data_IF_459897891280
#
_entry.id   IF_459897891280
#
_cell.length_a   1.000
_cell.length_b   1.000
_cell.length_c   1.000
_cell.angle_alpha   90.00
_cell.angle_beta   90.00
_cell.angle_gamma   90.00
#
_symmetry.space_group_name_H-M   'P 1'
#
loop_
_entity.id
_entity.type
_entity.pdbx_description
1 polymer ?
#
# COMPACT_ATOMS: atom_id res chain seq x y z
N UNK A 1 -6.23 14.17 26.87
CA UNK A 1 -5.91 13.36 27.93
C UNK A 1 -6.01 11.74 27.42
N UNK A 2 -5.25 11.19 27.20
CA UNK A 2 -5.82 9.84 26.82
C UNK A 2 -5.78 9.17 27.66
N UNK A 3 -6.04 7.78 27.59
CA UNK A 3 -6.62 6.70 28.60
C UNK A 3 -5.33 6.53 29.11
N UNK A 4 -5.14 5.51 30.36
CA UNK A 4 -4.09 4.91 30.70
C UNK A 4 -3.00 3.82 29.53
N UNK A 5 -4.57 2.94 28.69
CA UNK A 5 -4.70 2.45 28.02
C UNK A 5 -3.62 2.94 26.26
N UNK A 6 -3.98 4.10 25.77
CA UNK A 6 -3.31 4.78 24.73
C UNK A 6 -2.44 5.26 25.08
N UNK A 7 -1.59 5.89 26.44
CA UNK A 7 -1.09 6.35 27.09
C UNK A 7 0.49 5.11 26.69
N UNK A 8 0.22 3.70 27.22
CA UNK A 8 0.72 2.54 27.00
C UNK A 8 1.00 1.99 25.75
N UNK A 9 -0.07 2.22 25.17
CA UNK A 9 -0.08 1.92 23.31
C UNK A 9 1.00 2.89 22.84
N UNK A 10 0.51 4.03 22.78
CA UNK A 10 2.32 4.89 22.61
C UNK A 10 3.09 4.66 22.75
N UNK A 11 3.72 4.50 23.97
CA UNK A 11 4.87 4.26 24.78
C UNK A 11 5.54 2.86 24.46
N UNK A 12 4.94 1.78 23.84
CA UNK A 12 5.19 0.61 23.08
C UNK A 12 5.49 0.72 21.78
N UNK A 13 4.35 1.93 21.08
CA UNK A 13 4.89 2.41 19.77
C UNK A 13 6.29 2.83 19.52
N UNK A 14 6.47 3.99 20.37
CA UNK A 14 7.57 4.73 20.26
C UNK A 14 8.96 3.91 20.54
N UNK A 15 8.94 2.39 21.50
CA UNK A 15 9.82 2.32 22.07
C UNK A 15 10.15 1.03 21.22
N UNK A 16 9.41 0.53 20.24
CA UNK A 16 9.43 -0.11 18.81
C UNK A 16 10.01 0.49 17.60
N UNK A 17 9.74 1.92 17.41
CA UNK A 17 10.30 2.57 16.48
C UNK A 17 11.89 2.71 16.95
N UNK A 18 12.01 3.01 18.06
CA UNK A 18 13.23 3.49 18.60
C UNK A 18 14.17 1.95 18.27
N UNK A 19 13.64 0.75 18.28
CA UNK A 19 14.36 -0.39 17.53
C UNK A 19 14.58 -0.68 16.19
N UNK A 20 13.76 0.06 15.78
CA UNK A 20 13.52 -0.15 14.41
C UNK A 20 14.62 1.09 13.44
N UNK A 21 14.43 2.42 14.51
CA UNK A 21 15.56 3.15 14.15
C UNK A 21 17.12 2.71 14.11
N UNK A 22 17.71 1.63 14.99
CA UNK A 22 18.58 1.66 15.49
C UNK A 22 18.84 0.36 14.41
N UNK A 23 18.22 -0.87 14.05
CA UNK A 23 18.40 -1.81 12.82
C UNK A 23 18.87 -1.18 11.45
N UNK A 24 17.95 0.09 10.81
CA UNK A 24 18.29 0.74 10.10
C UNK A 24 19.71 1.40 9.33
N UNK A 25 19.79 1.87 8.64
CA UNK A 25 20.94 2.58 7.71
C UNK A 25 21.28 3.64 8.86
N UNK A 26 22.26 4.30 9.20
CA UNK A 26 22.12 5.58 9.48
C UNK A 26 21.89 6.69 8.37
N UNK A 27 21.35 8.02 8.75
CA UNK A 27 20.82 9.07 7.98
C UNK A 27 19.85 9.09 8.43
N UNK A 28 19.31 10.20 7.32
CA UNK A 28 17.42 10.44 7.41
C UNK A 28 17.29 10.07 6.06
N UNK A 29 16.55 8.93 6.13
CA UNK A 29 16.19 8.20 4.97
C UNK A 29 14.78 8.26 4.44
N UNK A 30 14.82 8.87 3.79
CA UNK A 30 13.30 9.58 2.93
C UNK A 30 12.89 7.93 1.77
N UNK A 31 12.04 7.88 1.69
CA UNK A 31 11.37 6.86 0.49
C UNK A 31 12.50 6.67 -0.85
N UNK A 32 12.83 7.62 -1.36
CA UNK A 32 13.18 7.11 -2.39
C UNK A 32 14.98 6.16 -1.94
N UNK A 33 15.85 6.72 -0.87
CA UNK A 33 16.92 5.87 -0.38
C UNK A 33 16.14 4.65 -0.02
N UNK A 34 15.40 4.47 0.91
CA UNK A 34 15.41 3.49 1.11
C UNK A 34 14.79 2.61 0.42
N UNK A 35 14.13 2.74 -0.58
CA UNK A 35 14.11 1.89 -2.11
C UNK A 35 15.52 1.61 -2.28
N UNK A 36 15.88 2.36 -3.07
CA UNK A 36 17.17 2.42 -3.50
C UNK A 36 18.12 1.51 -2.90
N UNK A 37 17.84 1.43 -1.19
CA UNK A 37 18.90 0.06 -0.37
C UNK A 37 18.50 -1.32 -0.60
N UNK A 38 16.91 -1.09 -0.86
CA UNK A 38 16.18 -2.27 -0.50
C UNK A 38 16.30 -2.90 -2.04
N UNK A 39 16.39 -2.26 -3.31
CA UNK A 39 16.72 -2.42 -4.43
C UNK A 39 17.95 -2.85 -5.02
N UNK A 40 18.83 -2.37 -4.07
CA UNK A 40 20.31 -3.08 -4.59
C UNK A 40 20.82 -3.87 -3.46
N UNK A 41 19.73 -5.07 -2.67
CA UNK A 41 20.46 -6.11 -1.81
C UNK A 41 20.47 -5.34 -0.55
N UNK A 42 21.05 -4.20 -0.21
CA UNK A 42 21.74 -3.64 1.25
C UNK A 42 20.87 -3.60 2.33
N UNK A 43 19.60 -3.93 2.06
CA UNK A 43 18.32 -4.28 3.27
C UNK A 43 17.73 -5.27 2.85
N UNK A 44 17.78 -6.46 4.24
CA UNK A 44 16.88 -7.01 4.19
C UNK A 44 15.43 -7.19 4.10
N UNK A 45 15.24 -5.92 4.38
CA UNK A 45 13.60 -5.74 4.46
C UNK A 45 13.36 -4.46 4.39
N UNK A 46 12.11 -4.17 4.08
CA UNK A 46 11.51 -2.55 3.55
C UNK A 46 10.62 -2.30 4.02
N UNK A 47 10.07 -1.17 4.88
CA UNK A 47 8.46 -0.89 5.37
C UNK A 47 7.82 -0.04 4.07
N UNK A 48 7.19 -0.49 3.44
CA UNK A 48 6.66 0.30 2.20
C UNK A 48 5.17 -0.06 1.82
N UNK A 49 4.48 0.40 0.80
CA UNK A 49 3.00 0.30 0.01
C UNK A 49 3.63 -1.19 -1.13
N UNK A 50 2.50 -1.87 -1.25
CA UNK A 50 2.81 -2.55 -2.55
C UNK A 50 2.98 -2.08 -3.69
N UNK A 51 2.80 -0.83 -3.66
CA UNK A 51 2.62 0.13 -4.78
C UNK A 51 4.11 -0.10 -5.51
N UNK A 52 5.18 -0.61 -5.14
CA UNK A 52 6.68 -0.90 -5.94
C UNK A 52 6.42 -2.55 -6.76
N UNK A 53 5.54 -3.17 -6.31
CA UNK A 53 5.48 -4.49 -6.73
C UNK A 53 5.81 -4.55 -8.71
N UNK A 54 5.35 -3.37 -9.13
CA UNK A 54 6.01 -3.81 -10.64
C UNK A 54 7.48 -3.00 -10.84
N UNK A 55 8.12 -1.92 -9.73
CA UNK A 55 9.43 -1.56 -9.62
C UNK A 55 10.56 -2.97 -9.51
N UNK A 56 9.69 -3.83 -7.87
CA UNK A 56 10.66 -4.65 -8.22
C UNK A 56 11.16 -6.00 -8.89
N UNK A 57 10.10 -5.88 -9.48
CA UNK A 57 10.11 -7.02 -11.14
C UNK A 57 10.23 -6.07 -12.56
N UNK A 58 11.08 -5.27 -12.45
CA UNK A 58 11.89 -4.54 -13.08
C UNK A 58 10.82 -3.76 -14.35
N UNK A 59 9.68 -3.57 -14.10
CA UNK A 59 9.22 -3.32 -15.06
C UNK A 59 8.99 -1.72 -14.84
N UNK A 60 9.29 -0.73 -14.56
CA UNK A 60 9.39 0.60 -14.68
C UNK A 60 11.18 1.53 -14.64
N UNK A 61 11.27 2.03 -15.30
CA UNK A 61 12.73 2.27 -15.96
C UNK A 61 13.41 3.14 -15.28
N UNK A 62 12.22 4.15 -14.66
CA UNK A 62 12.86 5.43 -13.50
C UNK A 62 12.76 4.82 -11.94
N UNK A 63 12.87 3.33 -11.70
CA UNK A 63 12.66 3.13 -10.94
C UNK A 63 12.86 1.40 -10.59
N UNK A 64 14.58 1.02 -11.76
CA UNK A 64 15.29 -0.08 -11.72
C UNK A 64 15.46 -1.11 -10.71
N UNK A 65 15.09 -2.24 -10.56
CA UNK A 65 16.38 -2.97 -9.39
C UNK A 65 17.81 -2.99 -9.68
N UNK A 66 18.33 -2.67 -8.75
CA UNK A 66 19.50 -2.89 -8.66
C UNK A 66 20.63 -3.65 -8.29
N UNK A 67 19.92 -4.95 -7.72
CA UNK A 67 20.74 -6.08 -7.50
C UNK A 67 21.79 -7.15 -8.59
N UNK A 68 21.48 -6.93 -8.99
CA UNK A 68 21.78 -7.35 -10.65
C UNK A 68 22.22 -6.60 -11.88
N UNK A 69 22.85 -6.83 -12.67
CA UNK A 69 23.06 -5.88 -13.40
C UNK A 69 21.98 -5.73 -15.02
N UNK A 70 20.81 -6.68 -14.55
CA UNK A 70 19.90 -6.26 -15.18
C UNK A 70 18.73 -5.51 -14.71
N UNK A 71 18.52 -4.27 -15.79
CA UNK A 71 17.42 -3.83 -14.97
C UNK A 71 15.81 -4.06 -15.53
N UNK A 72 15.93 -5.20 -15.93
CA UNK A 72 14.26 -5.24 -15.90
C UNK A 72 14.32 -6.77 -15.51
N UNK A 73 15.13 -7.42 -14.81
CA UNK A 73 14.90 -8.69 -14.08
C UNK A 73 14.06 -8.93 -13.10
N UNK A 74 13.31 -9.81 -13.35
CA UNK A 74 11.96 -9.68 -11.70
C UNK A 74 12.54 -10.72 -10.51
N UNK A 75 14.07 -10.56 -10.54
CA UNK A 75 14.76 -11.31 -9.83
C UNK A 75 14.48 -10.81 -8.07
N UNK A 76 14.27 -9.39 -7.91
CA UNK A 76 13.83 -8.98 -6.77
C UNK A 76 12.89 -9.45 -6.11
N UNK A 77 11.60 -9.26 -6.94
CA UNK A 77 10.27 -9.39 -7.07
C UNK A 77 9.77 -11.20 -7.03
N UNK A 78 10.88 -11.70 -7.58
CA UNK A 78 10.80 -13.28 -7.22
C UNK A 78 11.24 -13.57 -5.67
N UNK A 79 11.99 -13.31 -4.87
CA UNK A 79 12.39 -12.91 -3.85
C UNK A 79 11.74 -12.23 -2.67
N UNK A 80 11.06 -11.72 -2.92
CA UNK A 80 10.34 -10.88 -2.19
C UNK A 80 9.00 -11.25 -1.52
N UNK A 81 9.22 -11.74 -0.31
CA UNK A 81 7.63 -11.53 0.38
C UNK A 81 7.03 -10.27 1.05
N UNK A 82 5.74 -10.51 1.27
CA UNK A 82 4.83 -9.38 1.94
C UNK A 82 4.17 -9.56 3.40
N UNK A 83 4.88 -9.04 4.62
CA UNK A 83 3.68 -9.41 6.06
C UNK A 83 3.32 -8.38 5.79
N UNK A 84 1.62 -8.75 5.70
CA UNK A 84 0.52 -7.48 5.68
C UNK A 84 -0.24 -7.17 7.23
N UNK A 85 0.58 -8.04 7.69
CA UNK A 85 -0.37 -8.30 9.46
C UNK A 85 0.79 -8.19 10.19
N UNK A 86 0.53 -7.20 11.28
CA UNK A 86 0.95 -7.39 12.40
C UNK A 86 0.62 -6.98 13.85
N UNK A 87 1.17 -8.69 14.37
CA UNK A 87 0.60 -8.85 15.82
C UNK A 87 1.40 -8.42 16.78
N UNK A 88 0.71 -8.04 17.90
CA UNK A 88 1.46 -7.63 19.19
C UNK A 88 0.53 -8.08 20.16
N UNK A 89 1.33 -7.73 21.53
CA UNK A 89 0.75 -8.07 22.73
C UNK A 89 -0.40 -7.54 23.14
N UNK A 90 -1.00 -6.86 22.65
CA UNK A 90 -1.95 -6.24 22.84
C UNK A 90 -3.29 -6.12 21.38
N UNK A 91 -3.34 -6.82 20.23
CA UNK A 91 -3.63 -6.67 19.57
C UNK A 91 -2.88 -8.18 18.86
N UNK A 92 -3.63 -9.77 19.27
CA UNK A 92 -3.24 -10.73 19.24
C UNK A 92 -3.74 -11.23 17.45
N UNK A 93 -4.81 -10.53 17.01
CA UNK A 93 -5.45 -10.68 15.82
C UNK A 93 -4.25 -9.86 14.94
N UNK A 94 -3.72 -8.87 14.65
CA UNK A 94 -2.53 -8.03 13.96
C UNK A 94 -4.07 -6.92 13.68
N UNK A 95 -2.89 -5.89 13.26
CA UNK A 95 -3.12 -5.05 12.15
C UNK A 95 -2.28 -4.65 10.75
N UNK A 96 -3.09 -4.16 9.86
CA UNK A 96 -2.58 -3.82 8.74
C UNK A 96 -3.11 -2.32 8.41
N UNK A 97 -2.38 -1.60 8.02
CA UNK A 97 -2.21 0.43 7.90
C UNK A 97 -2.95 0.22 6.37
N UNK A 98 -4.06 0.91 5.90
CA UNK A 98 -4.36 1.62 4.96
C UNK A 98 -4.80 2.78 4.47
N UNK A 99 -4.01 3.57 3.20
CA UNK A 99 -4.70 4.75 2.87
C UNK A 99 -5.95 4.39 2.20
N UNK A 100 -6.64 5.44 2.31
CA UNK A 100 -8.40 5.14 1.79
C UNK A 100 -8.47 5.93 0.50
N UNK A 101 -8.48 6.10 -0.75
CA UNK A 101 -8.90 7.01 -1.59
C UNK A 101 -10.24 6.97 -2.02
N UNK A 102 -10.80 8.02 -1.93
CA UNK A 102 -12.13 8.91 -2.22
C UNK A 102 -12.92 9.30 -3.24
N UNK A 103 -14.08 9.14 -3.99
CA UNK A 103 -14.59 10.06 -4.66
C UNK A 103 -15.04 11.36 -3.89
N UNK A 104 -14.77 12.81 -4.08
CA UNK A 104 -15.60 13.33 -3.81
C UNK A 104 -16.50 14.03 -4.87
N UNK A 105 -17.78 14.68 -4.20
CA UNK A 105 -18.83 15.37 -5.34
C UNK A 105 -18.44 16.84 -4.65
N UNK A 106 -18.29 17.86 -5.64
CA UNK A 106 -18.00 19.19 -5.05
C UNK A 106 -19.72 19.98 -4.83
N UNK A 107 -19.37 20.91 -4.47
CA UNK A 107 -21.21 21.99 -4.26
C UNK A 107 -21.24 21.94 -5.15
N UNK A 108 -20.87 22.53 -6.08
CA UNK A 108 -21.26 23.03 -7.70
C UNK A 108 -21.27 22.03 -8.29
N UNK A 109 -21.12 20.52 -8.54
CA UNK A 109 -21.43 19.95 -9.35
C UNK A 109 -22.86 19.15 -9.51
N UNK A 110 -23.07 18.76 -11.15
CA UNK A 110 -24.38 18.31 -11.01
C UNK A 110 -24.25 16.84 -10.57
N UNK A 111 -25.08 16.75 -9.29
CA UNK A 111 -25.31 15.73 -7.78
C UNK A 111 -25.32 14.59 -8.60
N UNK A 112 -26.48 14.40 -9.36
CA UNK A 112 -26.95 13.33 -10.17
C UNK A 112 -26.10 12.48 -10.95
N UNK A 113 -25.76 13.32 -11.90
CA UNK A 113 -24.85 12.99 -13.12
C UNK A 113 -23.20 12.17 -11.93
N UNK A 114 -22.56 12.84 -10.78
CA UNK A 114 -21.36 12.60 -10.06
C UNK A 114 -22.19 10.92 -9.33
N UNK A 115 -23.11 10.87 -8.96
CA UNK A 115 -23.55 9.87 -8.34
C UNK A 115 -23.66 8.85 -9.33
N UNK A 116 -24.42 8.79 -10.58
CA UNK A 116 -24.25 7.79 -11.38
C UNK A 116 -23.16 7.69 -11.97
N UNK A 117 -22.21 8.54 -12.71
CA UNK A 117 -20.79 8.13 -12.56
C UNK A 117 -19.81 7.44 -10.65
N UNK A 118 -19.95 8.16 -10.07
CA UNK A 118 -19.29 7.21 -8.72
C UNK A 118 -20.07 5.55 -9.05
N UNK A 119 -21.42 5.58 -9.04
CA UNK A 119 -21.68 4.25 -8.87
C UNK A 119 -21.27 3.38 -9.72
N UNK A 120 -21.51 3.98 -11.26
CA UNK A 120 -20.67 2.98 -12.59
C UNK A 120 -19.14 2.65 -12.06
N UNK A 121 -18.24 3.64 -11.37
CA UNK A 121 -17.06 3.69 -11.23
C UNK A 121 -16.89 2.38 -9.99
N UNK A 122 -17.75 2.12 -9.44
CA UNK A 122 -17.69 1.22 -7.84
C UNK A 122 -18.26 0.25 -8.44
N UNK A 123 -18.85 -0.10 -9.74
CA UNK A 123 -19.65 -1.78 -10.27
C UNK A 123 -19.39 -2.16 -11.35
N UNK A 124 -20.27 -1.78 -11.93
CA UNK A 124 -19.55 -1.82 -13.45
C UNK A 124 -18.61 -1.93 -14.16
N UNK A 125 -18.01 -0.28 -14.37
CA UNK A 125 -16.68 0.26 -14.06
C UNK A 125 -15.66 0.06 -13.61
N UNK A 126 -15.64 -1.06 -11.98
CA UNK A 126 -14.81 -0.77 -11.15
C UNK A 126 -13.41 -1.74 -11.53
N UNK A 127 -13.46 -2.81 -11.96
CA UNK A 127 -12.30 -3.51 -12.90
C UNK A 127 -11.10 -2.12 -13.91
N UNK A 128 -11.95 -1.30 -14.31
CA UNK A 128 -11.53 -0.25 -15.32
C UNK A 128 -10.59 1.00 -14.55
N UNK A 129 -11.85 1.09 -13.49
CA UNK A 129 -11.04 2.20 -12.48
C UNK A 129 -9.63 1.12 -11.27
N UNK A 130 -10.00 0.16 -11.39
CA UNK A 130 -8.46 -0.41 -10.99
C UNK A 130 -7.41 -0.70 -11.82
N UNK A 131 -7.74 -1.21 -12.99
CA UNK A 131 -6.82 -1.59 -14.22
C UNK A 131 -5.84 -0.19 -14.08
N UNK A 132 -5.86 1.13 -13.96
CA UNK A 132 -4.91 2.49 -13.85
C UNK A 132 -4.37 2.07 -12.87
N UNK A 133 -2.75 1.36 -12.83
CA UNK A 133 -1.83 1.42 -12.19
C UNK A 133 -2.36 0.43 -10.95
N UNK A 134 -2.54 -0.80 -11.35
CA UNK A 134 -3.23 -1.84 -10.20
C UNK A 134 -2.47 -2.08 -8.84
N UNK A 135 -0.70 -1.98 -8.93
CA UNK A 135 -0.24 -1.82 -7.78
C UNK A 135 -0.20 -1.28 -6.66
N UNK A 136 -1.05 0.14 -7.24
CA UNK A 136 -1.24 1.44 -5.88
C UNK A 136 -2.59 0.99 -6.02
N UNK A 137 -3.39 0.17 -6.64
CA UNK A 137 -4.60 0.49 -5.95
C UNK A 137 -5.65 -0.93 -5.51
N UNK A 138 -5.59 -1.30 -4.47
CA UNK A 138 -6.02 -2.20 -3.83
C UNK A 138 -8.07 -2.24 -3.90
N UNK A 139 -8.66 -3.31 -4.21
CA UNK A 139 -10.12 -3.21 -4.43
C UNK A 139 -10.83 -3.41 -2.90
N UNK A 140 -11.58 -2.45 -2.97
CA UNK A 140 -11.80 -2.15 -1.56
C UNK A 140 -13.21 -2.84 -1.71
N UNK A 141 -14.18 -3.36 -2.51
CA UNK A 141 -15.05 -3.95 -2.71
C UNK A 141 -13.92 -5.41 -3.13
N UNK A 142 -14.57 -6.50 -2.42
CA UNK A 142 -14.12 -7.85 -2.47
C UNK A 142 -14.88 -8.50 -4.25
N UNK A 143 -16.17 -8.49 -4.18
CA UNK A 143 -16.47 -8.87 -5.48
C UNK A 143 -18.07 -7.92 -5.04
N UNK A 144 -19.03 -9.20 -5.59
CA UNK A 144 -20.08 -8.81 -5.59
C UNK A 144 -21.33 -9.77 -5.32
N UNK A 145 -22.44 -9.66 -5.37
CA UNK A 145 -23.91 -10.65 -5.00
C UNK A 145 -23.73 -11.96 -5.71
N UNK A 146 -23.37 -12.16 -6.90
CA UNK A 146 -22.51 -13.39 -7.52
C UNK A 146 -21.68 -14.20 -7.40
N UNK A 147 -20.46 -13.14 -7.03
CA UNK A 147 -19.48 -13.54 -6.82
C UNK A 147 -18.73 -12.94 -5.64
N UNK A 148 -18.20 -13.47 -4.48
CA UNK A 148 -17.74 -12.76 -3.62
C UNK A 148 -16.25 -12.34 -3.35
N UNK A 149 -15.60 -12.93 -4.81
CA UNK A 149 -14.33 -12.37 -4.58
C UNK A 149 -14.08 -11.92 -5.89
N UNK A 150 -14.95 -11.52 -7.03
CA UNK A 150 -15.07 -11.39 -8.72
C UNK A 150 -14.02 -9.76 -8.57
N UNK A 151 -13.98 -9.10 -7.73
CA UNK A 151 -12.91 -8.07 -7.75
C UNK A 151 -11.51 -8.11 -7.44
N UNK A 152 -11.62 -9.03 -6.64
CA UNK A 152 -9.63 -9.22 -6.01
C UNK A 152 -9.34 -10.29 -6.84
N UNK A 153 -10.12 -11.53 -7.34
CA UNK A 153 -9.76 -12.15 -8.44
C UNK A 153 -9.39 -11.30 -9.72
N UNK A 154 -10.25 -10.27 -10.19
CA UNK A 154 -9.54 -9.65 -11.32
C UNK A 154 -8.95 -8.78 -11.28
N UNK A 155 -8.83 -8.34 -10.04
CA UNK A 155 -7.48 -7.50 -9.78
C UNK A 155 -5.97 -8.08 -10.08
N UNK A 156 -5.80 -9.29 -9.45
CA UNK A 156 -4.69 -9.87 -9.53
C UNK A 156 -4.04 -10.20 -11.03
N UNK A 157 -4.94 -10.45 -11.74
CA UNK A 157 -4.83 -10.50 -13.32
C UNK A 157 -4.61 -9.19 -14.18
N UNK A 158 -5.14 -8.54 -13.75
CA UNK A 158 -4.69 -7.12 -14.39
C UNK A 158 -2.96 -6.68 -14.96
N UNK A 159 -2.76 -6.02 -15.57
CA UNK A 159 -1.21 -5.94 -15.88
C UNK A 159 -0.66 -4.62 -15.21
N UNK A 160 0.48 -5.03 -14.57
CA UNK A 160 1.00 -4.04 -13.42
C UNK A 160 2.34 -3.31 -14.25
N UNK A 161 2.49 -2.15 -14.36
CA UNK A 161 3.88 -1.33 -14.42
C UNK A 161 3.62 -0.50 -15.41
N UNK A 162 4.88 0.17 -15.72
CA UNK A 162 4.64 1.50 -16.85
C UNK A 162 5.32 1.40 -18.14
N UNK A 163 6.27 1.38 -18.24
CA UNK A 163 7.68 0.90 -19.55
C UNK A 163 7.25 -0.44 -19.94
N UNK A 164 6.98 -1.73 -19.35
CA UNK A 164 6.95 -2.51 -19.16
C UNK A 164 5.52 -3.20 -18.65
N UNK A 165 4.88 -4.45 -19.40
CA UNK A 165 3.77 -4.80 -18.23
C UNK A 165 3.27 -5.77 -18.02
N UNK A 166 3.20 -6.69 -17.53
CA UNK A 166 2.87 -8.46 -16.69
C UNK A 166 1.84 -8.12 -15.69
N UNK A 167 0.51 -9.46 -16.28
CA UNK A 167 -0.43 -9.56 -14.48
C UNK A 167 0.86 -9.78 -13.19
N UNK A 168 0.12 -9.24 -12.52
CA UNK A 168 0.45 -9.82 -10.87
C UNK A 168 1.14 -11.41 -10.31
N UNK A 169 -0.12 -12.00 -11.42
CA UNK A 169 -0.08 -13.75 -11.00
C UNK A 169 1.18 -14.48 -12.04
N UNK A 170 1.67 -13.47 -12.85
CA UNK A 170 3.26 -13.98 -13.73
C UNK A 170 4.49 -13.41 -12.42
N UNK A 171 4.05 -12.73 -11.66
CA UNK A 171 5.58 -12.24 -11.35
C UNK A 171 5.39 -12.45 -9.95
N UNK A 172 4.42 -12.53 -9.45
CA UNK A 172 4.52 -13.20 -7.61
C UNK A 172 3.62 -14.41 -7.37
N UNK A 173 3.97 -15.41 -6.59
CA UNK A 173 3.32 -16.67 -6.56
C UNK A 173 1.86 -16.24 -5.97
N UNK A 174 0.73 -17.51 -5.81
CA UNK A 174 -0.45 -17.06 -5.59
C UNK A 174 0.06 -16.59 -3.81
N UNK A 175 0.30 -17.45 -3.12
CA UNK A 175 0.59 -17.00 -1.90
C UNK A 175 0.93 -15.80 -1.34
N UNK A 176 1.74 -14.99 -2.33
CA UNK A 176 2.52 -13.91 -1.86
C UNK A 176 0.88 -12.81 -1.92
N UNK A 177 0.58 -13.05 -3.61
CA UNK A 177 -0.89 -12.29 -3.65
C UNK A 177 -1.94 -12.61 -2.83
N UNK A 178 -2.37 -13.64 -2.11
CA UNK A 178 -3.39 -14.10 -1.36
C UNK A 178 -3.07 -13.53 0.25
N UNK A 179 -1.96 -13.38 0.38
CA UNK A 179 -1.29 -12.41 1.78
C UNK A 179 -2.11 -11.11 1.72
N UNK A 180 -1.31 -10.53 0.61
CA UNK A 180 -1.75 -9.39 0.54
C UNK A 180 -3.62 -9.03 0.19
N UNK A 181 -4.24 -9.68 -0.57
CA UNK A 181 -5.19 -9.75 -0.30
C UNK A 181 -5.98 -9.80 0.85
N UNK A 182 -5.60 -10.86 1.71
CA UNK A 182 -5.94 -11.08 3.23
C UNK A 182 -5.68 -10.23 4.07
N UNK A 183 -4.31 -8.78 3.90
CA UNK A 183 -4.21 -8.36 4.87
C UNK A 183 -5.47 -6.99 4.97
N UNK A 184 -5.95 -6.61 3.46
CA UNK A 184 -7.14 -5.82 3.75
C UNK A 184 -8.56 -6.44 4.68
N UNK A 185 -8.38 -7.71 4.86
CA UNK A 185 -9.35 -7.76 5.86
C UNK A 185 -9.32 -7.27 7.40
N UNK A 186 -8.17 -7.26 8.06
CA UNK A 186 -7.19 -6.23 8.89
C UNK A 186 -6.75 -4.76 8.81
N UNK A 187 -7.30 -4.45 7.81
CA UNK A 187 -6.59 -2.86 7.31
C UNK A 187 -7.21 -1.86 8.38
N UNK A 188 -6.55 -1.28 8.90
CA UNK A 188 -7.26 0.08 9.79
C UNK A 188 -7.23 1.49 8.92
N UNK A 189 -8.28 2.07 8.61
CA UNK A 189 -8.00 3.12 8.04
C UNK A 189 -7.50 4.35 8.29
N UNK A 190 -6.19 4.95 7.84
CA UNK A 190 -5.53 6.06 8.68
C UNK A 190 -5.97 7.42 8.51
N UNK A 191 -6.00 8.24 9.42
CA UNK A 191 -6.49 10.03 8.89
C UNK A 191 -7.89 10.17 9.10
N UNK A 192 -9.19 8.97 9.29
CA UNK A 192 -10.49 9.87 8.91
C UNK A 192 -10.73 10.30 10.07
N UNK A 193 -10.72 10.08 11.22
CA UNK A 193 -11.23 10.62 12.79
C UNK A 193 -10.07 11.57 13.43
N UNK A 194 -9.06 11.93 12.73
CA UNK A 194 -8.07 13.00 13.16
C UNK A 194 -8.42 14.07 13.07
N UNK A 195 -9.25 15.11 13.11
CA UNK A 195 -9.03 15.90 12.21
C UNK A 195 -8.67 17.49 13.13
N UNK A 196 -8.33 17.38 14.68
CA UNK A 196 -6.61 18.06 15.22
C UNK A 196 -5.35 17.55 14.83
N UNK A 197 -5.46 16.69 15.30
CA UNK A 197 -3.82 15.65 15.16
C UNK A 197 -3.56 15.38 14.05
N UNK A 198 -4.45 15.82 12.63
CA UNK A 198 -3.42 15.72 11.40
C UNK A 198 -3.35 16.48 10.72
N UNK A 199 -4.39 17.69 11.17
CA UNK A 199 -3.81 19.17 11.11
C UNK A 199 -2.78 19.49 11.52
N UNK A 200 -2.68 18.93 13.29
CA UNK A 200 -1.03 19.30 13.71
C UNK A 200 0.28 18.46 12.99
N UNK A 201 0.08 17.70 12.53
CA UNK A 201 0.75 16.67 11.54
C UNK A 201 1.38 17.41 9.94
N UNK A 202 0.29 17.97 9.49
CA UNK A 202 0.19 18.84 7.87
C UNK A 202 0.73 20.08 8.18
N UNK A 203 0.82 20.44 9.35
CA UNK A 203 1.61 21.82 10.03
C UNK A 203 3.00 21.40 9.84
N UNK A 204 3.32 20.82 10.53
CA UNK A 204 4.62 20.04 11.35
C UNK A 204 5.46 19.37 9.89
N UNK A 205 5.07 19.05 8.92
CA UNK A 205 5.42 17.77 8.00
C UNK A 205 5.16 18.64 6.60
N UNK A 206 4.41 19.89 6.29
CA UNK A 206 4.78 20.65 5.08
C UNK A 206 6.34 21.46 5.24
N UNK A 207 7.07 21.31 4.35
CA UNK A 207 7.97 22.48 4.12
C UNK A 207 7.53 23.74 4.14
N UNK A 208 7.97 24.28 5.34
CA UNK A 208 7.61 25.78 4.52
C UNK A 208 7.69 25.99 3.32
N UNK A 209 6.82 27.54 2.97
CA UNK A 209 7.41 27.68 1.34
C UNK A 209 8.35 28.68 1.41
#
# INVERSE_FOLDING_TARGET
GGTKKQGRALKNSLQFYKKLAKASPPGELYWKQSRELYFAGKTPMIIWSPFIMDELAGLRDSAPPTINSDPTSPELASKTGFITNFSGPNNVKGAAWADVRYFGVTADADTDEAKQFILYSMDEGYTSTLSIAPEGKFPVRRGNASDPNAFTTAWSKLPVGVDRKAPLTDLYSADVINNIVAGLDTANRWGVKEGELSRACLLYTSPSP
#
